data_IF_534495898454
#
_entry.id   IF_534495898454
#
_cell.length_a   1.000
_cell.length_b   1.000
_cell.length_c   1.000
_cell.angle_alpha   90.00
_cell.angle_beta   90.00
_cell.angle_gamma   90.00
#
_symmetry.space_group_name_H-M   'P 1'
#
loop_
_entity.id
_entity.type
_entity.pdbx_description
1 polymer ?
#
# COMPACT_ATOMS: atom_id res chain seq x y z
N UNK A 1 -8.89 26.66 20.97
CA UNK A 1 -10.03 25.74 20.53
C UNK A 1 -10.13 25.69 18.96
N UNK A 2 -10.74 27.23 18.58
CA UNK A 2 -11.35 27.26 17.27
C UNK A 2 -9.92 27.32 16.25
N UNK A 3 -9.02 28.13 16.71
CA UNK A 3 -7.75 28.28 15.94
C UNK A 3 -6.83 27.18 15.48
N UNK A 4 -6.73 26.04 16.63
CA UNK A 4 -6.13 24.98 16.16
C UNK A 4 -6.76 24.07 15.42
N UNK A 5 -7.77 23.82 15.49
CA UNK A 5 -8.64 23.17 14.77
C UNK A 5 -9.00 23.57 13.46
N UNK A 6 -8.56 24.70 13.20
CA UNK A 6 -8.38 25.22 11.85
C UNK A 6 -7.18 25.22 11.34
N UNK A 7 -5.51 25.36 12.31
CA UNK A 7 -4.81 24.92 11.80
C UNK A 7 -4.22 23.22 11.38
N UNK A 8 -4.99 22.47 12.12
CA UNK A 8 -4.77 21.10 11.74
C UNK A 8 -5.56 20.62 10.55
N UNK A 9 -7.02 21.37 10.30
CA UNK A 9 -7.06 21.47 8.50
C UNK A 9 -6.26 21.59 7.33
N UNK A 10 -5.42 22.95 7.65
CA UNK A 10 -5.11 23.44 6.76
C UNK A 10 -3.84 22.48 6.71
N UNK A 11 -3.22 21.37 7.81
CA UNK A 11 -2.28 20.61 7.80
C UNK A 11 -2.61 19.34 6.84
N UNK A 12 -3.80 18.54 7.29
CA UNK A 12 -4.87 17.80 6.43
C UNK A 12 -4.85 17.85 5.25
N UNK A 13 -5.25 19.31 4.63
CA UNK A 13 -6.11 19.65 3.67
C UNK A 13 -4.09 19.99 2.60
N UNK A 14 -3.10 20.28 3.14
CA UNK A 14 -1.39 20.27 3.07
C UNK A 14 -1.00 18.85 2.69
N UNK A 15 -1.08 17.85 3.40
CA UNK A 15 -1.12 16.17 3.07
C UNK A 15 -1.57 15.59 2.00
N UNK A 16 -3.29 15.94 1.80
CA UNK A 16 -3.81 15.35 0.91
C UNK A 16 -3.45 15.83 -0.49
N UNK A 17 -3.40 17.80 -0.95
CA UNK A 17 -2.80 18.08 -1.70
C UNK A 17 -1.07 17.80 -2.52
N UNK A 18 -0.46 17.86 -1.02
CA UNK A 18 0.91 16.97 -1.86
C UNK A 18 0.29 15.39 -2.19
N UNK A 19 0.19 14.39 -1.67
CA UNK A 19 0.12 12.99 -1.21
C UNK A 19 -0.59 12.89 -2.97
N UNK A 20 -2.07 13.22 -3.61
CA UNK A 20 -2.45 13.55 -4.72
C UNK A 20 -1.81 13.15 -5.80
N UNK A 21 0.17 13.41 -5.87
CA UNK A 21 0.18 13.74 -6.59
C UNK A 21 1.90 12.43 -6.94
N UNK A 22 1.42 11.72 -6.00
CA UNK A 22 2.62 10.61 -5.11
C UNK A 22 2.63 9.50 -5.54
N UNK A 23 2.04 9.32 -6.43
CA UNK A 23 1.30 7.64 -6.55
C UNK A 23 2.78 6.94 -7.09
N UNK A 24 3.07 6.22 -6.39
CA UNK A 24 3.81 5.22 -6.46
C UNK A 24 3.99 3.98 -7.64
N UNK A 25 2.74 3.88 -8.01
CA UNK A 25 2.01 2.93 -8.91
C UNK A 25 2.57 3.35 -9.98
N UNK A 26 2.49 4.89 -10.42
CA UNK A 26 2.73 5.79 -11.27
C UNK A 26 4.32 6.40 -11.28
N UNK A 27 4.57 6.88 -10.26
CA UNK A 27 6.00 7.65 -10.55
C UNK A 27 6.68 6.59 -10.24
N UNK A 28 7.09 5.71 -9.78
CA UNK A 28 7.95 4.68 -9.86
C UNK A 28 8.05 3.58 -10.85
N UNK A 29 7.21 3.82 -12.04
CA UNK A 29 6.99 3.13 -13.09
C UNK A 29 8.17 3.02 -14.34
N UNK A 30 9.42 2.30 -14.50
CA UNK A 30 10.47 2.54 -15.55
C UNK A 30 9.75 2.55 -16.74
N UNK A 31 10.07 4.07 -17.25
CA UNK A 31 9.87 4.07 -18.93
C UNK A 31 9.86 2.97 -20.13
N UNK A 32 10.96 1.84 -19.75
CA UNK A 32 11.85 1.31 -20.60
C UNK A 32 10.98 0.11 -20.34
N UNK A 33 10.62 -0.49 -18.90
CA UNK A 33 10.12 -1.45 -18.51
C UNK A 33 9.83 -2.70 -19.17
N UNK A 34 9.10 -2.45 -19.90
CA UNK A 34 8.92 -3.87 -21.19
C UNK A 34 10.24 -4.20 -21.73
N UNK A 35 10.95 -3.10 -22.49
CA UNK A 35 11.94 -3.62 -23.36
C UNK A 35 12.51 -3.98 -22.66
N UNK A 36 13.26 -4.09 -21.21
CA UNK A 36 14.17 -4.25 -20.25
C UNK A 36 13.80 -6.33 -19.82
N UNK A 37 12.29 -6.04 -19.99
CA UNK A 37 11.83 -7.38 -19.42
C UNK A 37 12.04 -8.61 -20.71
N UNK A 38 11.31 -8.09 -22.20
CA UNK A 38 11.97 -8.53 -22.77
C UNK A 38 13.50 -9.00 -23.42
N UNK A 39 14.48 -8.55 -23.17
CA UNK A 39 15.91 -8.50 -23.15
C UNK A 39 16.21 -9.22 -22.15
N UNK A 40 15.89 -9.24 -20.66
CA UNK A 40 15.95 -9.69 -19.72
C UNK A 40 16.06 -11.28 -19.49
N UNK A 41 14.44 -11.54 -20.19
CA UNK A 41 13.97 -12.98 -20.82
C UNK A 41 14.54 -13.92 -22.02
N UNK A 42 14.74 -13.17 -22.76
CA UNK A 42 15.88 -13.23 -23.84
C UNK A 42 16.92 -13.56 -23.77
N UNK A 43 17.35 -13.13 -22.57
CA UNK A 43 19.21 -13.60 -21.82
C UNK A 43 20.00 -12.27 -22.07
N UNK A 44 19.94 -11.31 -23.34
CA UNK A 44 20.55 -10.66 -23.54
C UNK A 44 21.10 -9.79 -22.82
N UNK A 45 20.55 -9.38 -21.45
CA UNK A 45 21.10 -9.01 -20.68
C UNK A 45 20.86 -9.52 -19.44
N UNK A 46 22.30 -9.54 -18.72
CA UNK A 46 22.12 -9.68 -17.10
C UNK A 46 21.41 -8.63 -15.89
N UNK A 47 21.48 -7.43 -15.97
CA UNK A 47 21.10 -6.42 -15.16
C UNK A 47 20.20 -5.81 -16.16
N UNK A 48 19.04 -5.16 -15.54
CA UNK A 48 18.00 -4.23 -16.79
C UNK A 48 18.47 -2.95 -16.28
N UNK A 49 18.93 -2.18 -16.54
CA UNK A 49 18.53 -0.52 -16.62
C UNK A 49 17.75 0.16 -17.07
N UNK A 50 17.01 0.76 -15.54
CA UNK A 50 15.58 1.40 -15.72
C UNK A 50 16.10 2.82 -15.87
N UNK A 51 14.74 3.68 -16.85
CA UNK A 51 14.82 4.58 -16.82
C UNK A 51 13.28 5.17 -16.66
N UNK A 52 13.27 6.61 -16.09
CA UNK A 52 12.43 7.03 -15.37
C UNK A 52 11.79 8.38 -15.74
N UNK A 53 10.63 8.63 -15.87
CA UNK A 53 10.25 10.01 -16.20
C UNK A 53 10.83 11.32 -14.91
N UNK A 54 11.02 12.39 -15.35
CA UNK A 54 11.09 13.24 -14.69
C UNK A 54 9.93 13.40 -13.45
N UNK A 55 9.66 12.85 -12.36
CA UNK A 55 8.74 13.47 -11.16
C UNK A 55 8.25 14.37 -11.11
N UNK A 56 9.29 15.70 -10.96
CA UNK A 56 8.74 16.82 -10.58
C UNK A 56 7.87 17.67 -9.84
N UNK A 57 8.53 15.86 -8.62
CA UNK A 57 7.79 16.31 -7.41
C UNK A 57 8.48 17.82 -6.02
N UNK A 58 7.25 18.54 -6.19
CA UNK A 58 7.63 19.78 -5.09
C UNK A 58 8.02 19.21 -3.30
N UNK A 59 8.79 19.80 -2.74
CA UNK A 59 8.63 19.66 -1.33
C UNK A 59 7.69 20.47 -1.05
N UNK A 60 6.55 19.38 -0.12
CA UNK A 60 5.50 19.87 0.22
C UNK A 60 5.70 21.18 1.52
N UNK A 61 4.82 22.16 1.91
CA UNK A 61 4.81 23.43 2.52
C UNK A 61 3.74 23.09 3.56
N UNK A 62 4.33 23.02 5.16
CA UNK A 62 3.00 23.04 5.85
C UNK A 62 3.18 24.18 7.01
N UNK A 63 2.06 24.14 7.88
CA UNK A 63 2.07 25.30 8.90
C UNK A 63 2.96 24.79 10.52
N UNK A 64 3.61 25.79 10.63
CA UNK A 64 4.35 25.23 12.21
C UNK A 64 3.56 25.33 12.87
N UNK A 65 3.56 24.13 14.02
CA UNK A 65 2.74 23.95 15.11
C UNK A 65 3.28 24.12 16.40
N UNK A 66 3.18 23.67 17.62
CA UNK A 66 4.02 23.38 18.83
C UNK A 66 2.87 21.92 19.19
N UNK A 67 3.72 20.64 19.36
CA UNK A 67 3.16 19.65 20.13
C UNK A 67 2.97 19.92 21.48
N UNK A 68 1.33 19.93 21.79
CA UNK A 68 1.21 20.08 23.76
C UNK A 68 0.60 18.79 23.71
N UNK A 69 0.14 17.57 23.00
CA UNK A 69 -1.12 16.78 23.02
C UNK A 69 -0.30 15.67 22.28
N UNK A 70 -0.43 14.07 22.82
CA UNK A 70 -0.10 13.37 22.07
C UNK A 70 -0.83 13.12 20.68
N UNK A 71 -1.78 13.86 20.29
CA UNK A 71 -2.20 13.93 19.27
C UNK A 71 -1.98 14.34 18.28
N UNK A 72 -1.43 15.57 18.51
CA UNK A 72 -0.81 17.04 17.86
C UNK A 72 0.71 16.09 17.56
N UNK A 73 1.43 14.62 17.76
CA UNK A 73 2.25 14.18 17.59
C UNK A 73 2.22 13.19 16.17
N UNK A 74 0.91 13.18 15.90
CA UNK A 74 0.36 12.08 14.92
C UNK A 74 0.56 12.88 13.76
N UNK A 75 0.00 14.62 13.84
CA UNK A 75 0.32 15.40 12.89
C UNK A 75 1.53 15.81 12.59
N UNK A 76 2.40 15.51 13.35
CA UNK A 76 3.83 16.02 13.12
C UNK A 76 4.79 14.48 12.56
N UNK A 77 4.13 13.27 12.86
CA UNK A 77 4.67 12.37 12.59
C UNK A 77 3.78 12.03 10.70
N UNK A 78 2.78 12.79 10.79
CA UNK A 78 2.53 12.39 9.04
C UNK A 78 3.38 13.38 8.32
N UNK A 79 3.18 14.42 9.02
CA UNK A 79 4.22 15.60 8.38
C UNK A 79 5.82 15.48 7.74
N UNK A 80 6.59 14.85 8.67
CA UNK A 80 7.56 13.88 8.27
C UNK A 80 7.67 13.45 7.47
N UNK A 81 6.70 11.81 7.49
CA UNK A 81 7.18 11.02 6.55
C UNK A 81 6.23 11.43 5.37
N UNK A 82 5.05 12.69 4.84
CA UNK A 82 5.05 13.31 3.69
C UNK A 82 5.68 13.61 2.93
N UNK A 83 6.74 14.74 3.68
CA UNK A 83 8.16 15.21 2.96
C UNK A 83 9.03 14.21 2.69
N UNK A 84 9.13 13.29 3.89
CA UNK A 84 10.07 12.34 3.32
C UNK A 84 9.64 10.90 2.24
N UNK A 85 8.57 10.67 1.86
CA UNK A 85 8.17 10.33 0.64
C UNK A 85 8.14 11.39 -0.61
N UNK A 86 7.91 12.94 -0.48
CA UNK A 86 8.32 13.67 -1.57
C UNK A 86 9.79 13.62 -1.98
N UNK A 87 10.67 13.45 -0.65
CA UNK A 87 12.25 13.62 -1.32
C UNK A 87 12.75 12.10 -1.61
N UNK A 88 12.24 10.94 -1.65
CA UNK A 88 11.78 9.64 -1.53
C UNK A 88 12.00 10.07 -3.38
N UNK A 89 11.03 10.51 -4.27
CA UNK A 89 10.30 10.72 -5.68
C UNK A 89 11.39 11.19 -6.15
N UNK A 90 11.82 12.64 -5.25
CA UNK A 90 13.16 13.12 -5.80
C UNK A 90 14.32 12.39 -6.11
N UNK A 91 14.82 11.55 -5.47
CA UNK A 91 16.05 10.30 -5.77
C UNK A 91 15.73 9.76 -6.51
N UNK A 92 14.58 9.29 -7.01
CA UNK A 92 14.40 8.04 -8.25
C UNK A 92 15.80 8.16 -9.11
N UNK A 93 16.30 6.94 -9.39
CA UNK A 93 17.74 6.67 -9.79
C UNK A 93 18.79 7.14 -9.27
N UNK A 94 19.03 7.91 -8.17
CA UNK A 94 19.78 7.68 -6.84
C UNK A 94 19.97 6.30 -6.38
N UNK A 95 20.42 5.68 -6.61
CA UNK A 95 20.19 4.31 -5.87
C UNK A 95 20.54 4.50 -4.89
N UNK A 96 21.45 4.57 -4.15
CA UNK A 96 21.91 4.71 -2.31
C UNK A 96 21.46 5.21 -1.92
N UNK A 97 20.89 6.90 -1.73
CA UNK A 97 20.72 7.56 -1.64
C UNK A 97 18.65 7.27 -1.03
N UNK A 98 18.36 6.76 -2.29
CA UNK A 98 16.73 6.30 -2.49
C UNK A 98 16.59 4.98 -1.64
N UNK A 99 17.46 4.41 -1.77
CA UNK A 99 17.40 2.89 -0.93
C UNK A 99 17.46 3.17 0.03
N UNK A 100 18.17 3.79 0.98
CA UNK A 100 18.80 4.22 2.59
C UNK A 100 17.59 4.82 2.97
N UNK A 101 17.01 6.08 2.55
CA UNK A 101 15.34 7.23 2.45
C UNK A 101 13.96 5.32 2.27
N UNK A 102 14.27 4.46 1.63
CA UNK A 102 13.42 3.82 1.30
C UNK A 102 13.65 3.21 2.76
N UNK A 103 14.75 2.75 3.15
CA UNK A 103 14.14 1.31 4.50
C UNK A 103 13.98 2.86 5.79
N UNK A 104 14.10 4.15 5.88
CA UNK A 104 13.72 4.89 6.80
C UNK A 104 12.25 4.97 6.81
N UNK A 105 11.63 4.81 5.49
CA UNK A 105 10.53 5.37 5.23
C UNK A 105 9.53 4.35 5.89
N UNK A 106 9.95 3.18 5.38
CA UNK A 106 9.81 1.66 5.47
C UNK A 106 10.26 1.07 6.02
N UNK A 107 10.78 0.80 7.35
CA UNK A 107 11.58 -0.21 8.26
C UNK A 107 11.39 -1.47 7.77
N UNK A 108 12.40 -2.22 7.36
CA UNK A 108 12.03 -3.71 7.08
C UNK A 108 12.46 -4.67 8.80
N UNK A 109 11.20 -5.45 9.47
CA UNK A 109 11.64 -5.98 10.32
C UNK A 109 11.45 -7.65 9.73
N UNK A 110 11.84 -8.50 10.66
CA UNK A 110 11.65 -9.96 10.33
C UNK A 110 10.06 -10.09 10.67
N UNK A 111 9.60 -11.21 10.26
CA UNK A 111 8.75 -11.57 9.66
C UNK A 111 8.28 -13.10 9.79
N UNK A 112 7.44 -13.73 10.20
CA UNK A 112 7.53 -15.72 10.30
C UNK A 112 7.46 -15.90 9.02
N UNK A 113 8.24 -17.51 9.09
CA UNK A 113 8.49 -18.55 7.61
C UNK A 113 6.96 -18.06 6.86
N UNK A 114 7.34 -18.14 5.75
CA UNK A 114 6.38 -18.49 4.36
C UNK A 114 5.23 -19.63 4.86
N UNK A 115 3.85 -19.48 5.01
CA UNK A 115 3.16 -20.20 5.44
C UNK A 115 3.00 -21.67 4.21
N UNK A 116 3.37 -22.80 4.96
CA UNK A 116 2.90 -23.92 3.97
C UNK A 116 1.64 -24.41 3.61
N UNK A 117 1.83 -23.83 2.04
CA UNK A 117 0.37 -24.24 1.83
C UNK A 117 0.17 -23.82 0.05
N UNK A 118 0.04 -24.43 -0.96
CA UNK A 118 0.06 -24.65 -2.68
C UNK A 118 -1.10 -23.26 -2.53
N UNK A 119 -1.04 -22.40 -2.87
CA UNK A 119 -1.87 -21.03 -3.77
C UNK A 119 -2.29 -21.79 -4.55
N UNK A 120 -3.80 -21.82 -4.67
CA UNK A 120 -4.46 -22.89 -6.02
C UNK A 120 -4.19 -22.18 -7.15
N UNK A 121 -3.39 -23.15 -8.10
CA UNK A 121 -3.54 -22.36 -9.24
C UNK A 121 -4.76 -22.13 -10.10
N UNK A 122 -5.97 -21.26 -9.88
CA UNK A 122 -7.16 -21.00 -11.10
C UNK A 122 -6.91 -20.34 -11.50
N UNK A 123 -7.21 -20.75 -13.16
CA UNK A 123 -7.85 -19.97 -14.19
C UNK A 123 -8.85 -18.88 -13.73
N UNK A 124 -8.55 -17.70 -14.48
CA UNK A 124 -9.29 -16.60 -13.87
C UNK A 124 -9.85 -16.45 -15.22
N UNK A 125 -11.08 -16.50 -14.89
CA UNK A 125 -12.26 -16.23 -15.76
C UNK A 125 -13.06 -15.10 -15.63
N UNK A 126 -12.68 -14.64 -14.38
CA UNK A 126 -13.27 -12.68 -14.09
C UNK A 126 -12.62 -11.98 -14.84
N UNK A 127 -13.36 -10.88 -15.68
CA UNK A 127 -12.64 -10.04 -16.53
C UNK A 127 -12.58 -8.93 -15.81
N UNK A 128 -12.09 -7.33 -15.76
CA UNK A 128 -12.18 -6.02 -15.53
C UNK A 128 -13.58 -5.55 -15.56
N UNK A 129 -14.51 -5.96 -16.21
CA UNK A 129 -15.53 -5.28 -16.56
C UNK A 129 -16.05 -6.09 -14.89
N UNK A 130 -16.46 -7.24 -15.19
CA UNK A 130 -17.07 -8.46 -14.17
C UNK A 130 -16.64 -7.90 -12.50
N UNK A 131 -15.45 -7.73 -12.79
CA UNK A 131 -14.63 -7.08 -11.17
C UNK A 131 -15.27 -5.48 -10.60
N UNK A 132 -15.58 -4.56 -11.80
CA UNK A 132 -16.05 -3.06 -11.87
C UNK A 132 -16.87 -3.21 -11.20
N UNK A 133 -17.96 -4.54 -11.43
CA UNK A 133 -19.57 -4.57 -11.43
C UNK A 133 -19.51 -4.70 -9.87
N UNK A 134 -19.10 -6.10 -9.86
CA UNK A 134 -18.67 -6.53 -7.90
C UNK A 134 -18.12 -5.16 -6.98
N UNK A 135 -17.25 -4.24 -7.49
CA UNK A 135 -16.93 -2.76 -6.92
C UNK A 135 -17.81 -2.12 -7.11
N UNK A 136 -18.78 -1.77 -8.00
CA UNK A 136 -19.86 -0.80 -8.02
C UNK A 136 -21.07 -1.74 -6.93
N UNK A 137 -21.09 -2.62 -6.82
CA UNK A 137 -21.65 -3.14 -5.46
C UNK A 137 -21.69 -2.83 -3.99
N UNK A 138 -20.83 -3.25 -3.70
CA UNK A 138 -19.75 -3.00 -2.57
C UNK A 138 -19.40 -1.77 -2.34
N UNK A 139 -19.67 -0.48 -3.28
CA UNK A 139 -19.20 0.45 -2.81
C UNK A 139 -20.65 1.32 -2.30
N UNK A 140 -21.86 0.95 -3.41
CA UNK A 140 -23.12 1.13 -2.68
C UNK A 140 -23.97 0.35 -0.96
N UNK A 141 -22.64 -0.66 -0.99
CA UNK A 141 -22.94 -1.26 0.58
C UNK A 141 -22.44 -0.53 1.45
N UNK A 142 -21.15 0.25 1.46
CA UNK A 142 -20.24 1.15 2.29
C UNK A 142 -21.42 2.35 2.01
N UNK A 143 -21.74 2.52 1.66
CA UNK A 143 -22.18 4.29 1.55
C UNK A 143 -21.03 4.92 1.12
N UNK A 144 -19.92 4.68 0.10
CA UNK A 144 -19.21 5.45 -0.70
C UNK A 144 -19.47 6.19 -1.69
N UNK A 145 -19.74 7.28 -1.40
CA UNK A 145 -20.27 8.48 -2.50
C UNK A 145 -19.10 8.92 -3.09
N UNK A 146 -19.46 9.66 -4.79
CA UNK A 146 -18.55 10.37 -5.29
C UNK A 146 -17.13 9.68 -5.55
N UNK A 147 -16.73 8.14 -5.36
CA UNK A 147 -15.84 7.33 -5.92
C UNK A 147 -16.04 6.72 -7.86
N UNK A 148 -15.49 7.25 -8.33
CA UNK A 148 -15.31 6.46 -10.03
C UNK A 148 -14.47 5.25 -10.14
N UNK A 149 -15.02 4.38 -10.66
CA UNK A 149 -14.44 3.42 -10.85
C UNK A 149 -14.27 3.50 -12.51
N UNK A 150 -12.65 2.75 -13.19
CA UNK A 150 -12.32 3.16 -14.18
C UNK A 150 -11.58 1.74 -14.54
N UNK A 151 -11.59 1.59 -15.85
CA UNK A 151 -10.77 0.65 -16.59
C UNK A 151 -9.49 1.37 -16.82
N UNK A 152 -8.28 1.10 -16.45
CA UNK A 152 -6.88 1.55 -16.84
C UNK A 152 -6.17 0.63 -17.80
N UNK A 153 -4.99 0.87 -19.01
CA UNK A 153 -4.15 -0.27 -19.55
C UNK A 153 -2.46 0.12 -18.82
N UNK A 154 -1.99 1.27 -18.45
CA UNK A 154 -0.62 1.93 -18.08
C UNK A 154 -0.77 1.97 -16.28
N UNK A 155 -0.49 1.15 -15.42
CA UNK A 155 -0.04 0.58 -14.29
C UNK A 155 0.60 -0.74 -13.96
N UNK A 156 1.03 -0.52 -12.90
CA UNK A 156 2.01 -2.14 -12.61
C UNK A 156 1.37 -2.26 -11.60
N UNK A 157 -0.27 -2.57 -10.83
CA UNK A 157 -0.88 -3.09 -10.25
C UNK A 157 -2.25 -3.82 -10.52
N UNK A 158 -2.41 -4.84 -10.43
CA UNK A 158 -3.42 -5.30 -10.90
C UNK A 158 -4.91 -4.19 -10.73
N UNK A 159 -4.98 -3.54 -9.64
CA UNK A 159 -5.97 -2.63 -9.33
C UNK A 159 -4.93 -1.30 -8.12
N UNK A 160 -5.28 -0.37 -8.15
CA UNK A 160 -5.20 0.77 -7.45
C UNK A 160 -6.49 1.39 -6.76
N UNK A 161 -6.36 1.74 -5.61
CA UNK A 161 -7.62 3.09 -4.84
C UNK A 161 -6.51 4.14 -4.85
N UNK A 162 -7.07 5.15 -5.42
CA UNK A 162 -6.58 6.53 -4.89
C UNK A 162 -7.47 7.52 -3.96
N UNK A 163 -7.37 7.32 -2.59
CA UNK A 163 -8.12 7.58 -2.30
C UNK A 163 -8.53 9.10 -2.04
N UNK A 164 -7.24 10.03 -2.86
CA UNK A 164 -7.17 11.16 -2.72
C UNK A 164 -8.22 11.94 -3.85
N UNK A 165 -8.00 11.36 -5.21
CA UNK A 165 -9.17 11.36 -6.24
C UNK A 165 -10.36 10.78 -6.12
N UNK A 166 -10.75 10.03 -5.15
CA UNK A 166 -11.47 8.89 -4.99
C UNK A 166 -11.79 7.87 -6.02
N UNK A 167 -10.51 7.28 -6.76
CA UNK A 167 -10.54 6.54 -7.32
C UNK A 167 -10.24 5.07 -7.35
N UNK A 168 -11.04 4.46 -7.82
CA UNK A 168 -10.87 2.61 -7.71
C UNK A 168 -10.01 2.84 -9.62
N UNK A 169 -8.99 2.26 -10.12
CA UNK A 169 -8.53 1.55 -11.34
C UNK A 169 -8.60 -0.19 -11.26
N UNK A 170 -8.90 -0.33 -12.06
CA UNK A 170 -8.50 -1.96 -12.77
C UNK A 170 -8.23 -2.00 -13.76
N UNK A 171 -6.86 -2.58 -14.00
CA UNK A 171 -6.32 -3.65 -15.30
C UNK A 171 -6.75 -3.50 -15.78
N UNK A 172 -6.82 -3.43 -17.44
CA UNK A 172 -7.97 -4.07 -18.43
C UNK A 172 -7.28 -5.61 -18.86
N UNK A 173 -6.48 -5.67 -18.55
CA UNK A 173 -6.07 -7.31 -19.26
C UNK A 173 -6.23 -8.12 -17.74
N UNK A 174 -7.09 -7.32 -16.45
CA UNK A 174 -7.08 -8.73 -15.49
C UNK A 174 -7.96 -9.91 -15.79
N UNK A 175 -6.90 -10.74 -15.31
CA UNK A 175 -7.92 -12.14 -15.09
C UNK A 175 -7.64 -12.54 -13.70
N UNK A 176 -8.93 -12.62 -13.26
CA UNK A 176 -8.97 -12.99 -11.80
C UNK A 176 -10.09 -14.63 -11.30
N UNK A 177 -10.06 -15.54 -10.55
CA UNK A 177 -10.72 -16.73 -10.01
C UNK A 177 -12.28 -15.99 -9.83
N UNK A 178 -12.78 -16.74 -9.80
CA UNK A 178 -14.69 -16.20 -8.95
C UNK A 178 -14.18 -16.42 -7.45
N UNK A 179 -13.50 -17.41 -6.63
CA UNK A 179 -13.30 -17.41 -5.53
C UNK A 179 -12.04 -15.61 -5.22
N UNK A 180 -11.42 -15.66 -5.93
CA UNK A 180 -10.56 -14.43 -5.61
C UNK A 180 -11.36 -13.20 -5.65
N UNK A 181 -12.36 -13.50 -6.28
CA UNK A 181 -13.34 -11.84 -6.64
C UNK A 181 -13.63 -11.31 -4.84
N UNK A 182 -14.76 -12.31 -4.30
CA UNK A 182 -15.20 -11.64 -3.17
C UNK A 182 -13.72 -11.39 -2.40
N UNK A 183 -12.52 -11.62 -2.17
CA UNK A 183 -11.40 -11.27 -1.28
C UNK A 183 -11.27 -9.88 -1.76
N UNK A 184 -10.87 -9.89 -3.44
CA UNK A 184 -10.39 -8.67 -3.67
C UNK A 184 -11.45 -7.37 -3.27
N UNK A 185 -12.71 -7.88 -3.57
CA UNK A 185 -13.76 -6.80 -2.91
C UNK A 185 -13.52 -6.35 -1.65
N UNK A 186 -13.65 -7.09 -0.41
CA UNK A 186 -13.22 -7.04 0.53
C UNK A 186 -11.89 -5.89 0.78
N UNK A 187 -11.15 -6.75 0.09
CA UNK A 187 -9.37 -5.44 0.63
C UNK A 187 -9.47 -4.20 -0.43
N UNK A 188 -10.18 -4.56 -1.25
CA UNK A 188 -10.27 -2.72 -2.25
C UNK A 188 -11.05 -1.79 -1.57
N UNK A 189 -12.28 -2.27 -1.20
CA UNK A 189 -13.63 -1.39 -1.00
C UNK A 189 -13.90 -1.76 0.36
N UNK A 190 -13.86 -3.22 0.76
CA UNK A 190 -14.20 -2.95 2.50
C UNK A 190 -12.91 -2.76 3.41
N UNK A 191 -11.55 -2.30 2.89
CA UNK A 191 -10.55 -2.08 3.45
C UNK A 191 -10.19 -0.34 2.91
N UNK A 192 -9.81 -0.70 2.19
CA UNK A 192 -9.04 0.88 1.22
C UNK A 192 -10.45 2.14 1.39
N UNK A 193 -11.44 1.81 0.34
CA UNK A 193 -12.28 2.78 0.10
C UNK A 193 -12.93 3.00 1.68
N UNK A 194 -13.38 1.96 2.43
CA UNK A 194 -14.12 1.75 3.51
C UNK A 194 -13.48 2.83 4.33
N UNK A 195 -12.30 2.32 4.75
CA UNK A 195 -11.54 2.97 5.73
C UNK A 195 -11.23 4.56 5.50
N UNK A 196 -10.91 4.91 4.03
CA UNK A 196 -10.99 6.32 4.01
C UNK A 196 -12.11 7.45 4.13
N UNK A 197 -13.69 6.28 3.55
CA UNK A 197 -14.58 7.37 3.76
C UNK A 197 -15.12 7.68 5.35
N UNK A 198 -14.90 6.80 5.99
CA UNK A 198 -15.30 6.75 7.63
C UNK A 198 -14.00 7.97 8.44
N UNK A 199 -12.63 7.52 7.95
CA UNK A 199 -11.68 8.76 8.24
C UNK A 199 -12.38 10.00 7.93
N UNK A 200 -12.51 10.02 6.67
CA UNK A 200 -13.06 11.93 6.75
C UNK A 200 -14.51 12.35 7.12
N UNK A 201 -15.14 10.70 7.93
CA UNK A 201 -16.49 11.25 9.15
C UNK A 201 -16.08 11.40 9.80
N UNK A 202 -14.88 11.64 10.38
CA UNK A 202 -14.46 11.61 11.92
C UNK A 202 -14.31 12.77 11.86
N UNK A 203 -14.56 13.51 13.44
CA UNK A 203 -14.31 15.20 13.76
C UNK A 203 -12.78 15.36 13.90
N UNK A 204 -11.78 14.59 13.92
CA UNK A 204 -10.76 14.57 14.11
C UNK A 204 -10.00 14.84 12.61
N UNK A 205 -9.37 16.07 12.22
CA UNK A 205 -8.82 16.25 11.08
C UNK A 205 -7.55 15.16 10.51
N UNK A 206 -6.92 14.53 11.60
CA UNK A 206 -5.67 13.14 11.27
C UNK A 206 -6.37 12.37 10.67
N UNK A 207 -7.94 11.81 11.08
CA UNK A 207 -8.53 10.28 10.67
C UNK A 207 -8.68 10.71 8.87
N UNK A 208 -8.95 12.13 8.26
CA UNK A 208 -8.79 12.06 7.21
C UNK A 208 -8.05 11.40 6.11
N UNK A 209 -7.07 11.29 6.64
CA UNK A 209 -5.31 11.23 5.95
C UNK A 209 -4.94 9.96 6.56
N UNK A 210 -5.33 9.21 7.35
CA UNK A 210 -4.72 8.61 8.54
C UNK A 210 -3.80 8.60 9.12
N UNK A 211 -3.73 8.25 10.47
CA UNK A 211 -1.80 8.41 11.13
C UNK A 211 -0.92 7.38 10.51
N UNK A 212 0.64 7.99 10.78
CA UNK A 212 1.82 7.41 9.83
C UNK A 212 1.63 5.90 10.12
N UNK A 213 1.29 5.46 11.35
CA UNK A 213 1.00 3.80 11.82
C UNK A 213 0.03 3.57 11.25
N UNK A 214 -1.26 3.78 11.05
CA UNK A 214 -2.32 3.26 10.44
C UNK A 214 -1.76 3.69 8.74
N UNK A 215 -1.50 4.18 8.41
CA UNK A 215 -0.87 3.89 6.87
C UNK A 215 -0.07 2.83 7.00
N UNK A 216 0.75 2.97 7.37
CA UNK A 216 1.78 1.89 7.24
C UNK A 216 1.51 0.14 7.49
N UNK A 217 0.17 0.32 8.00
CA UNK A 217 -0.29 -1.10 9.00
C UNK A 217 -1.21 -1.39 8.33
N UNK A 218 -2.16 -0.43 6.90
CA UNK A 218 -3.24 -0.30 6.32
C UNK A 218 -3.10 -1.86 5.23
N UNK A 219 -2.42 -2.02 4.66
CA UNK A 219 -2.02 -3.33 3.59
C UNK A 219 -2.23 -4.43 4.49
N UNK A 220 -1.64 -4.47 5.99
CA UNK A 220 -1.42 -5.33 6.72
C UNK A 220 -3.21 -6.22 6.84
N UNK A 221 -3.82 -5.16 7.37
CA UNK A 221 -5.19 -4.96 7.71
C UNK A 221 -5.98 -5.57 6.18
N UNK A 222 -5.78 -5.30 5.17
CA UNK A 222 -6.28 -5.54 3.43
C UNK A 222 -5.98 -7.16 3.62
N UNK A 223 -4.83 -7.11 3.62
CA UNK A 223 -4.45 -8.75 3.38
C UNK A 223 -4.68 -9.67 4.73
N UNK A 224 -5.14 -9.37 5.72
CA UNK A 224 -5.80 -10.55 6.88
C UNK A 224 -7.45 -10.34 6.56
N UNK A 225 -7.94 -9.36 6.42
CA UNK A 225 -9.35 -9.61 5.61
C UNK A 225 -9.50 -10.17 4.06
N UNK A 226 -8.59 -10.08 3.53
CA UNK A 226 -8.54 -10.67 2.17
C UNK A 226 -8.42 -12.61 2.31
N UNK A 227 -7.57 -12.77 3.49
CA UNK A 227 -6.89 -14.54 3.76
C UNK A 227 -6.69 -14.40 5.07
N UNK A 228 -7.03 -14.44 6.47
CA UNK A 228 -6.89 -14.52 7.71
C UNK A 228 -5.68 -15.73 7.69
N UNK A 229 -5.65 -16.66 7.45
CA UNK A 229 -4.67 -17.38 7.31
C UNK A 229 -3.15 -16.76 6.44
N UNK A 230 -2.97 -15.86 5.33
CA UNK A 230 -2.30 -15.43 5.04
C UNK A 230 -2.04 -15.90 3.83
N UNK A 231 -1.45 -15.37 3.00
CA UNK A 231 -1.39 -15.54 1.18
C UNK A 231 0.12 -15.45 1.31
N UNK A 232 0.60 -16.67 0.67
CA UNK A 232 2.42 -16.39 0.45
C UNK A 232 2.56 -15.40 -0.40
N UNK A 233 2.02 -15.07 -1.03
CA UNK A 233 2.51 -14.25 -1.93
C UNK A 233 3.23 -12.69 -1.16
N UNK A 234 2.40 -12.10 -0.24
CA UNK A 234 2.90 -11.53 0.74
C UNK A 234 3.95 -11.76 1.40
N UNK A 235 4.91 -12.78 2.02
CA UNK A 235 5.96 -13.23 2.49
C UNK A 235 6.89 -13.30 1.50
N UNK A 236 6.56 -13.88 -0.29
CA UNK A 236 7.35 -13.58 -1.00
C UNK A 236 7.77 -12.17 -1.69
N UNK A 237 6.40 -11.39 -1.37
CA UNK A 237 7.52 -9.96 -1.80
C UNK A 237 8.14 -9.20 -0.75
N UNK A 238 7.90 -9.96 0.84
CA UNK A 238 9.28 -9.55 2.08
C UNK A 238 10.73 -10.31 1.68
N UNK A 239 10.39 -11.40 1.03
CA UNK A 239 11.52 -12.01 0.73
C UNK A 239 12.41 -11.31 -0.32
N UNK A 240 11.69 -11.08 -1.43
CA UNK A 240 12.27 -9.66 -2.38
C UNK A 240 12.92 -8.98 -1.42
N UNK A 241 12.10 -8.01 -0.98
CA UNK A 241 12.67 -6.70 -0.39
C UNK A 241 13.99 -7.16 0.47
N UNK A 242 13.79 -8.19 1.09
CA UNK A 242 15.09 -8.78 2.45
C UNK A 242 16.15 -9.06 1.14
N UNK A 243 16.05 -9.67 0.44
CA UNK A 243 17.06 -10.11 -1.17
C UNK A 243 17.65 -9.04 -1.44
N UNK A 244 16.55 -8.30 -2.27
CA UNK A 244 17.13 -6.81 -2.87
C UNK A 244 18.08 -6.00 -2.00
N UNK A 245 17.71 -5.67 -1.09
CA UNK A 245 18.75 -4.91 -0.11
C UNK A 245 19.78 -5.38 0.06
N UNK A 246 21.22 -6.68 -0.22
CA UNK A 246 22.09 -6.76 -0.06
C UNK A 246 22.37 -7.53 -2.16
N UNK A 247 21.63 -7.90 -2.58
CA UNK A 247 21.59 -8.14 -3.98
C UNK A 247 21.20 -7.87 -5.28
N UNK A 248 21.52 -7.98 -6.41
CA UNK A 248 21.45 -7.81 -7.90
C UNK A 248 19.44 -7.93 -7.88
N UNK A 249 19.48 -7.57 -9.14
CA UNK A 249 17.97 -7.26 -9.67
C UNK A 249 18.22 -9.07 -10.21
N UNK A 250 19.34 -9.58 -11.40
CA UNK A 250 19.38 -10.76 -11.30
C UNK A 250 18.83 -11.77 -10.02
N UNK A 251 19.96 -12.01 -9.32
CA UNK A 251 20.09 -12.20 -7.78
C UNK A 251 19.02 -12.63 -7.16
N UNK A 252 18.08 -11.72 -6.88
CA UNK A 252 17.26 -11.32 -6.33
C UNK A 252 16.03 -11.95 -7.53
N UNK A 253 15.53 -12.06 -8.70
CA UNK A 253 15.07 -12.86 -9.32
C UNK A 253 15.05 -14.12 -9.53
N UNK A 254 16.51 -14.45 -9.16
CA UNK A 254 16.65 -15.98 -9.13
C UNK A 254 16.55 -16.40 -7.97
N UNK A 255 16.86 -16.17 -6.90
CA UNK A 255 16.24 -16.48 -5.37
C UNK A 255 14.74 -16.31 -5.24
N UNK A 256 14.01 -16.09 -6.00
CA UNK A 256 12.11 -16.19 -5.96
C UNK A 256 12.01 -17.31 -6.95
N UNK A 257 12.78 -17.50 -8.07
CA UNK A 257 12.71 -18.86 -9.01
C UNK A 257 12.80 -20.07 -8.34
N UNK A 258 14.14 -19.61 -7.72
CA UNK A 258 15.13 -21.11 -6.96
C UNK A 258 13.12 -21.41 -5.65
N UNK A 259 12.59 -20.05 -4.97
CA UNK A 259 11.76 -20.38 -3.81
C UNK A 259 10.17 -20.71 -4.37
N UNK A 260 10.35 -21.14 -6.02
CA UNK A 260 9.04 -21.37 -6.34
C UNK A 260 8.33 -20.81 -7.27
N UNK A 261 8.55 -19.30 -6.90
CA UNK A 261 7.59 -18.60 -8.16
C UNK A 261 7.80 -18.73 -9.58
N UNK A 262 6.89 -18.57 -10.26
CA UNK A 262 7.30 -18.55 -11.91
C UNK A 262 8.17 -17.52 -12.43
N UNK A 263 8.91 -17.60 -13.46
CA UNK A 263 9.53 -16.66 -13.49
C UNK A 263 9.23 -15.05 -13.89
N UNK A 264 7.89 -15.23 -14.09
CA UNK A 264 6.98 -13.87 -14.56
C UNK A 264 6.62 -13.07 -12.78
N UNK A 265 6.15 -13.61 -12.40
CA UNK A 265 5.77 -13.79 -11.24
C UNK A 265 7.43 -13.38 -10.34
N UNK A 266 8.14 -13.74 -10.53
CA UNK A 266 9.66 -13.68 -10.04
C UNK A 266 10.09 -11.85 -10.63
N UNK A 267 9.84 -11.79 -11.83
CA UNK A 267 10.02 -10.84 -12.36
C UNK A 267 9.46 -9.62 -11.81
N UNK A 268 7.80 -9.63 -11.45
CA UNK A 268 7.48 -8.80 -11.15
C UNK A 268 7.46 -8.40 -9.55
N UNK A 269 7.46 -9.51 -8.76
CA UNK A 269 7.86 -9.35 -7.70
C UNK A 269 9.60 -8.03 -7.24
N UNK A 270 10.38 -8.61 -8.32
CA UNK A 270 11.95 -8.10 -7.99
C UNK A 270 11.85 -6.82 -8.86
N UNK A 271 10.94 -6.21 -10.09
CA UNK A 271 10.73 -5.33 -10.31
C UNK A 271 9.58 -4.18 -9.15
N UNK A 272 9.01 -4.69 -8.49
CA UNK A 272 8.18 -3.94 -7.24
C UNK A 272 9.54 -3.63 -6.36
N UNK A 273 10.34 -4.34 -5.87
CA UNK A 273 10.75 -4.39 -4.88
C UNK A 273 12.28 -2.99 -5.44
N UNK A 274 12.93 -3.15 -6.73
CA UNK A 274 13.96 -2.59 -7.44
C UNK A 274 14.01 -1.35 -7.88
N UNK A 275 12.08 -0.97 -8.07
CA UNK A 275 11.90 0.52 -9.04
C UNK A 275 12.45 1.55 -7.87
N UNK A 276 12.28 2.78 -8.71
CA UNK A 276 13.31 3.62 -7.76
C UNK A 276 14.99 3.68 -8.45
N UNK A 277 15.06 2.58 -8.39
CA UNK A 277 16.45 2.28 -8.56
C UNK A 277 17.38 2.09 -10.10
N UNK A 278 17.95 2.65 -10.89
CA UNK A 278 18.29 2.73 -11.95
C UNK A 278 19.13 1.54 -12.48
N UNK A 279 20.24 1.41 -11.65
CA UNK A 279 21.33 -0.03 -11.94
C UNK A 279 20.49 -1.57 -11.19
N UNK A 280 20.73 -1.87 -12.65
CA UNK A 280 19.83 -3.65 -11.92
C UNK A 280 21.43 -4.00 -10.80
N UNK A 281 22.35 -3.93 -11.04
CA UNK A 281 23.51 -3.90 -9.84
C UNK A 281 23.09 -4.10 -8.79
N UNK A 282 22.81 -2.60 -8.42
CA UNK A 282 22.68 -1.99 -7.09
C UNK A 282 22.32 -2.70 -6.37
N UNK A 283 23.03 -2.60 -5.20
CA UNK A 283 22.29 -3.40 -3.84
C UNK A 283 21.68 -2.46 -3.23
N UNK A 284 20.15 -2.79 -3.20
CA UNK A 284 19.14 -1.98 -1.91
C UNK A 284 18.14 -2.05 -2.76
N UNK A 285 17.01 -1.71 -2.27
CA UNK A 285 15.02 -1.36 -2.44
C UNK A 285 14.52 -0.50 -2.29
N UNK A 286 13.27 -0.67 -3.05
CA UNK A 286 12.44 0.29 -2.39
C UNK A 286 11.31 -0.73 -1.55
N UNK A 287 11.35 -0.25 -0.15
CA UNK A 287 11.28 -1.37 1.10
C UNK A 287 9.58 -1.37 1.19
N UNK A 288 8.88 -0.68 0.46
CA UNK A 288 7.31 -0.62 0.67
C UNK A 288 6.98 -1.55 0.98
N UNK A 289 6.57 -2.93 -0.10
CA UNK A 289 6.41 -4.14 -0.15
C UNK A 289 6.73 -4.84 1.25
N UNK A 290 7.38 -4.62 2.07
CA UNK A 290 7.71 -5.23 3.45
C UNK A 290 6.81 -5.10 4.47
N UNK A 291 5.95 -4.09 4.13
CA UNK A 291 4.79 -3.42 5.19
C UNK A 291 3.64 -4.59 5.40
N UNK A 292 3.44 -5.48 3.68
CA UNK A 292 2.83 -6.66 3.67
C UNK A 292 2.22 -7.22 4.73
N UNK A 293 3.60 -8.18 4.79
CA UNK A 293 3.55 -9.56 5.00
C UNK A 293 4.07 -8.62 7.12
N UNK A 294 4.40 -7.77 7.19
CA UNK A 294 4.64 -6.95 8.69
C UNK A 294 3.08 -7.04 9.29
N UNK A 295 2.80 -5.99 8.24
CA UNK A 295 1.52 -5.51 8.90
C UNK A 295 0.28 -7.05 8.85
N UNK A 296 0.17 -7.79 8.35
CA UNK A 296 -0.73 -8.92 8.31
C UNK A 296 0.18 -9.68 9.62
N UNK A 297 1.17 -9.98 9.67
CA UNK A 297 1.90 -10.72 11.27
C UNK A 297 1.11 -9.14 12.33
N UNK A 298 1.44 -8.47 12.32
CA UNK A 298 0.82 -7.10 13.21
C UNK A 298 -0.43 -7.45 13.75
N UNK A 299 -1.22 -7.42 12.45
CA UNK A 299 -2.81 -7.56 12.12
C UNK A 299 -3.19 -9.26 13.20
N UNK A 300 -2.51 -10.12 12.59
CA UNK A 300 -2.86 -11.58 13.09
C UNK A 300 -2.62 -11.75 14.53
N UNK A 301 -1.95 -11.19 15.11
CA UNK A 301 -1.61 -10.92 16.61
C UNK A 301 -2.61 -10.14 17.33
N UNK A 302 -2.77 -8.92 16.96
CA UNK A 302 -4.08 -8.10 17.75
C UNK A 302 -4.85 -8.70 17.47
N UNK A 303 -5.71 -9.47 16.69
CA UNK A 303 -6.82 -10.36 16.40
C UNK A 303 -6.90 -11.67 17.36
N UNK A 304 -5.32 -12.44 17.53
CA UNK A 304 -5.30 -13.49 18.34
C UNK A 304 -5.54 -13.06 19.80
N UNK A 305 -5.00 -11.59 20.22
CA UNK A 305 -4.81 -11.40 21.36
C UNK A 305 -6.49 -10.46 21.96
N UNK A 306 -7.14 -10.91 21.09
CA UNK A 306 -8.95 -10.57 21.31
C UNK A 306 -9.25 -9.01 20.69
N UNK A 307 -8.30 -8.84 20.01
CA UNK A 307 -8.40 -7.33 19.00
C UNK A 307 -9.91 -7.21 18.26
N UNK A 308 -10.63 -5.81 17.98
CA UNK A 308 -11.38 -5.85 17.84
C UNK A 308 -11.22 -5.15 16.05
N UNK A 309 -11.76 -5.53 15.48
CA UNK A 309 -11.56 -5.09 13.87
C UNK A 309 -12.92 -3.51 13.44
N UNK A 310 -13.68 -3.32 14.34
CA UNK A 310 -14.51 -2.63 14.20
C UNK A 310 -13.64 -0.73 14.17
N UNK A 311 -12.98 -0.81 15.62
CA UNK A 311 -12.07 0.70 15.68
C UNK A 311 -11.11 0.83 14.26
N UNK A 312 -10.16 -0.56 13.96
CA UNK A 312 -9.61 -0.50 12.59
C UNK A 312 -10.37 0.08 11.30
N UNK A 313 -11.48 -0.48 11.47
CA UNK A 313 -12.17 -0.04 9.90
C UNK A 313 -12.71 1.28 10.27
N UNK A 314 -12.72 1.76 11.27
CA UNK A 314 -13.05 3.21 11.29
C UNK A 314 -12.90 4.60 10.70
N UNK A 315 -11.60 4.05 10.84
CA UNK A 315 -10.38 5.20 10.04
C UNK A 315 -8.95 4.36 10.08
N UNK A 316 -7.73 5.54 8.71
CA UNK A 316 -6.77 4.46 9.09
C UNK A 316 -5.95 4.69 10.10
N UNK A 317 -6.03 3.68 11.16
CA UNK A 317 -5.20 3.93 12.27
C UNK A 317 -4.58 2.75 12.60
N UNK A 318 -3.70 2.69 13.87
CA UNK A 318 -2.93 1.63 14.21
C UNK A 318 -3.88 1.01 15.38
N UNK A 319 -3.96 -0.26 15.89
CA UNK A 319 -4.22 -1.18 17.05
C UNK A 319 -3.81 -0.80 18.01
N UNK A 320 -2.15 0.07 18.48
CA UNK A 320 -1.85 0.79 19.68
C UNK A 320 -2.84 2.08 19.87
N UNK A 321 -2.84 2.77 18.47
CA UNK A 321 -3.34 4.37 18.70
C UNK A 321 -4.95 4.31 18.87
N UNK A 322 -5.76 2.86 19.43
CA UNK A 322 -7.29 2.69 19.04
C UNK A 322 -7.46 3.30 20.58
N UNK A 323 -7.13 3.43 21.39
CA UNK A 323 -7.65 4.02 22.70
C UNK A 323 -7.44 5.37 23.07
N UNK A 324 -6.23 6.10 22.67
CA UNK A 324 -6.31 7.51 22.58
C UNK A 324 -6.72 8.06 21.56
N UNK A 325 -6.97 7.64 20.43
CA UNK A 325 -7.76 8.05 19.36
C UNK A 325 -9.44 8.27 19.39
N UNK A 326 -10.12 7.51 20.74
CA UNK A 326 -11.08 7.36 21.02
C UNK A 326 -11.38 8.15 22.38
N UNK A 327 -10.28 7.78 23.38
CA UNK A 327 -10.83 8.97 24.52
C UNK A 327 -10.34 10.61 24.11
N UNK A 328 -9.05 10.59 23.66
CA UNK A 328 -8.83 12.24 23.40
C UNK A 328 -9.01 12.82 21.84
N UNK A 329 -9.22 11.77 20.87
CA UNK A 329 -10.14 12.46 19.51
C UNK A 329 -11.63 12.78 19.03
N UNK A 330 -12.37 11.95 20.37
CA UNK A 330 -13.89 11.71 20.12
C UNK A 330 -13.92 10.59 18.46
N UNK A 331 -13.22 9.43 18.26
CA UNK A 331 -13.17 9.21 17.22
C UNK A 331 -14.04 7.86 17.25
N UNK A 332 -15.29 8.17 16.22
CA UNK A 332 -16.64 6.96 16.44
C UNK A 332 -16.11 5.85 16.26
N UNK A 333 -16.58 4.92 16.41
CA UNK A 333 -16.22 3.64 15.96
C UNK A 333 -17.71 2.96 15.42
N UNK A 334 -17.66 3.14 13.96
CA UNK A 334 -18.36 2.15 13.21
C UNK A 334 -18.87 0.68 13.30
N UNK A 335 -19.94 -0.14 12.94
CA UNK A 335 -20.07 -1.11 12.60
C UNK A 335 -19.46 -1.54 12.08
N UNK A 336 -19.33 -2.97 11.47
CA UNK A 336 -19.05 -3.48 10.38
C UNK A 336 -20.14 -3.85 9.35
N UNK A 337 -19.73 -3.58 8.19
CA UNK A 337 -20.26 -3.97 7.12
C UNK A 337 -20.60 -5.16 6.91
N UNK A 338 -22.10 -5.88 6.23
CA UNK A 338 -22.43 -7.23 6.23
C UNK A 338 -21.07 -7.89 5.13
N UNK A 339 -20.92 -7.04 3.86
CA UNK A 339 -19.73 -7.19 2.95
C UNK A 339 -18.42 -7.56 3.77
N UNK A 340 -17.99 -7.52 5.07
CA UNK A 340 -17.00 -7.88 5.80
C UNK A 340 -17.18 -8.58 7.47
N UNK A 341 -18.11 -9.33 7.12
CA UNK A 341 -19.16 -10.20 8.04
C UNK A 341 -18.58 -11.19 7.67
N UNK A 342 -17.26 -11.77 8.03
CA UNK A 342 -16.40 -13.60 7.41
C UNK A 342 -17.76 -14.39 7.66
N UNK A 343 -18.06 -15.15 6.66
CA UNK A 343 -19.06 -16.32 6.87
C UNK A 343 -18.08 -17.47 7.89
N UNK A 344 -18.63 -17.93 8.82
CA UNK A 344 -18.27 -18.83 10.14
C UNK A 344 -18.49 -20.15 9.19
#
# INVERSE_FOLDING_TARGET
>A
MSNQRTLFQEITKAIVDAEAHMEFSVCLHPSNEREQREKFFAGEIQEPLFTYKDQHVLAPEFPDFMVEHETDALYRDRIGHTKGVALLLQLVGQDDEFSQLSQVLFPVTEVSDMPTGESPLEEGNVDANAVIAAFQVAMKECAAEGWTLEIVEDCSSRMYVNQWSKKVAVRSDVLISEEELPALVRHEIGVHVLRSERGRAQKEPILHVGTLRGRLVEEGVACYIENPQGHPRIFQRHLAVRTALNHSFRETWQLLCDEGCTKEDAWTHTLRVKRGLKDGTSHGAFTKDAVYAQGYEEIRTYIEEGGEFAPLLSAPIHPSEIELLISQADMEVFPIPALLELSQ
#
